data_IF_421153260934
#
_entry.id   IF_421153260934
#
_cell.length_a   1.000
_cell.length_b   1.000
_cell.length_c   1.000
_cell.angle_alpha   90.00
_cell.angle_beta   90.00
_cell.angle_gamma   90.00
#
_symmetry.space_group_name_H-M   'P 1'
#
loop_
_entity.id
_entity.type
_entity.pdbx_description
1 polymer ?
#
# COMPACT_ATOMS: atom_id res chain seq x y z
N UNK A 1 11.96 -4.77 6.06
CA UNK A 1 11.23 -6.13 5.57
C UNK A 1 10.35 -4.62 4.77
N UNK A 2 9.32 -4.99 4.12
CA UNK A 2 8.05 -4.05 4.03
C UNK A 2 6.85 -4.06 4.71
N UNK A 3 6.79 -4.86 5.59
CA UNK A 3 5.69 -4.85 6.64
C UNK A 3 5.68 -3.87 7.53
N UNK A 4 5.13 -3.20 7.81
CA UNK A 4 5.05 -1.66 8.72
C UNK A 4 4.03 -1.73 9.63
N UNK A 5 3.50 -3.20 10.07
CA UNK A 5 2.85 -3.30 11.16
C UNK A 5 1.05 -3.01 10.96
N UNK A 6 0.41 -3.71 11.90
CA UNK A 6 -1.32 -3.51 11.80
C UNK A 6 -1.66 -4.07 10.52
N UNK A 7 -0.83 -5.27 9.89
CA UNK A 7 -1.38 -5.96 8.94
C UNK A 7 -1.28 -5.21 8.00
N UNK A 8 -0.37 -4.22 7.60
CA UNK A 8 -0.17 -3.72 6.71
C UNK A 8 1.55 -3.86 5.87
N UNK A 9 1.71 -4.22 4.72
CA UNK A 9 2.88 -3.87 4.01
C UNK A 9 3.20 -2.81 3.02
N UNK A 10 4.43 -2.23 2.92
CA UNK A 10 4.42 -1.14 1.74
C UNK A 10 5.61 -1.75 0.59
N UNK A 11 5.60 -2.42 -0.41
CA UNK A 11 6.27 -3.31 -1.02
C UNK A 11 6.79 -1.82 -1.82
N UNK A 12 8.11 -1.47 -2.27
CA UNK A 12 8.57 -0.41 -3.65
C UNK A 12 9.82 -0.95 -4.44
N UNK A 13 9.90 -0.63 -5.68
CA UNK A 13 10.66 -1.06 -6.16
C UNK A 13 11.09 0.67 -7.46
N UNK A 14 11.79 0.55 -7.70
CA UNK A 14 12.45 1.22 -9.24
C UNK A 14 12.43 0.06 -10.43
N UNK A 15 11.57 0.01 -11.44
CA UNK A 15 11.74 -0.57 -12.86
C UNK A 15 11.70 0.38 -13.94
N UNK A 16 12.54 -0.09 -14.80
CA UNK A 16 13.10 0.77 -16.49
C UNK A 16 11.98 1.16 -16.91
N UNK A 17 10.62 0.09 -17.12
CA UNK A 17 9.90 0.21 -18.45
C UNK A 17 8.59 1.01 -17.80
N UNK A 18 8.57 2.00 -16.89
CA UNK A 18 7.56 2.91 -16.71
C UNK A 18 8.21 4.75 -16.46
N UNK A 19 7.17 5.47 -16.77
CA UNK A 19 7.22 6.92 -16.92
C UNK A 19 6.56 7.65 -15.52
N UNK A 20 6.11 6.94 -14.43
CA UNK A 20 5.20 7.11 -13.81
C UNK A 20 4.87 6.20 -12.88
N UNK A 21 4.54 7.14 -11.81
CA UNK A 21 5.03 6.29 -10.49
C UNK A 21 3.75 5.70 -10.21
N UNK A 22 3.46 4.08 -9.59
CA UNK A 22 2.34 3.66 -10.22
C UNK A 22 1.94 2.45 -8.81
N UNK A 23 0.64 3.10 -8.09
CA UNK A 23 0.70 2.46 -6.62
C UNK A 23 -0.96 1.48 -7.10
N UNK A 24 -0.49 0.15 -6.68
CA UNK A 24 -1.44 -0.90 -6.55
C UNK A 24 -1.47 -1.65 -5.03
N UNK A 25 -2.97 -1.33 -4.97
CA UNK A 25 -3.49 -1.82 -3.71
C UNK A 25 -4.18 -3.65 -3.99
N UNK A 26 -3.25 -4.02 -3.25
CA UNK A 26 -4.34 -5.39 -2.73
C UNK A 26 -4.41 -5.92 -1.37
N UNK A 27 -6.09 -6.36 -1.63
CA UNK A 27 -6.55 -6.86 0.03
C UNK A 27 -6.54 -8.86 -0.60
N UNK A 28 -5.67 -8.98 0.57
CA UNK A 28 -5.46 -10.52 0.24
C UNK A 28 -6.40 -11.56 0.66
N UNK A 29 -6.95 -12.27 0.61
CA UNK A 29 -8.06 -13.02 0.89
C UNK A 29 -7.37 -13.89 2.60
N UNK A 30 -6.06 -14.20 2.64
CA UNK A 30 -5.75 -14.59 3.38
C UNK A 30 -4.20 -14.11 3.98
N UNK A 31 -4.15 -13.99 5.42
CA UNK A 31 -2.91 -13.04 5.62
C UNK A 31 -1.54 -13.61 5.22
N UNK A 32 -0.76 -12.90 4.99
CA UNK A 32 0.44 -13.69 4.96
C UNK A 32 1.93 -12.90 5.81
N UNK A 33 2.70 -13.73 6.08
CA UNK A 33 3.84 -13.43 6.67
C UNK A 33 4.91 -12.31 5.84
N UNK A 34 5.16 -11.28 5.97
CA UNK A 34 5.99 -10.28 5.43
C UNK A 34 7.07 -9.80 6.61
N UNK A 35 6.97 -10.65 7.64
CA UNK A 35 7.91 -10.42 8.70
C UNK A 35 8.14 -9.08 9.18
N UNK A 36 7.03 -8.80 9.46
CA UNK A 36 6.71 -7.26 10.05
C UNK A 36 7.20 -6.78 11.29
N UNK A 37 7.44 -6.02 11.94
CA UNK A 37 8.24 -5.49 13.15
C UNK A 37 7.23 -6.12 14.59
N UNK A 38 6.17 -6.10 14.37
CA UNK A 38 4.78 -6.48 15.32
C UNK A 38 4.02 -7.94 15.33
N UNK A 39 5.09 -8.75 14.02
CA UNK A 39 4.89 -10.01 13.77
C UNK A 39 3.47 -10.47 13.51
N UNK A 40 2.71 -9.50 13.43
CA UNK A 40 1.16 -9.63 12.64
C UNK A 40 1.14 -10.22 11.14
N UNK A 41 0.73 -10.88 10.69
CA UNK A 41 0.50 -11.20 8.94
C UNK A 41 -0.06 -10.37 8.42
N UNK A 42 0.15 -9.71 6.87
CA UNK A 42 -0.07 -8.97 6.41
C UNK A 42 -1.63 -9.27 5.41
N UNK A 43 -2.14 -8.35 5.40
CA UNK A 43 -3.57 -8.70 4.36
C UNK A 43 -4.01 -7.55 3.51
N UNK A 44 -3.46 -6.10 3.65
CA UNK A 44 -3.37 -5.43 2.92
C UNK A 44 -1.45 -5.05 2.41
N UNK A 45 -1.69 -4.50 1.14
CA UNK A 45 -0.51 -4.55 0.42
C UNK A 45 -0.77 -3.14 -0.61
N UNK A 46 0.25 -2.34 0.09
CA UNK A 46 0.15 -1.43 -1.24
C UNK A 46 1.69 -1.24 -1.70
N UNK A 47 1.71 -1.57 -3.26
CA UNK A 47 3.11 -1.96 -3.81
C UNK A 47 3.07 -0.43 -4.93
N UNK A 48 4.60 0.18 -4.48
CA UNK A 48 4.84 1.10 -5.30
C UNK A 48 5.68 0.86 -6.24
N UNK A 49 5.42 1.32 -7.61
CA UNK A 49 6.74 1.17 -8.58
C UNK A 49 6.42 2.49 -9.20
N UNK A 50 8.20 2.70 -9.29
CA UNK A 50 8.24 3.92 -9.64
C UNK A 50 9.83 3.59 -10.87
N UNK A 51 9.35 5.08 -11.55
CA UNK A 51 10.30 4.85 -12.52
C UNK A 51 11.81 4.81 -12.10
N UNK A 52 12.65 4.25 -13.05
CA UNK A 52 14.16 3.74 -12.44
C UNK A 52 14.96 5.83 -12.34
N UNK A 53 14.38 6.41 -13.31
CA UNK A 53 15.02 7.64 -13.09
C UNK A 53 14.43 8.40 -12.56
N UNK A 54 13.47 8.32 -11.63
CA UNK A 54 12.64 9.22 -10.58
C UNK A 54 13.95 9.49 -9.34
N UNK A 55 13.84 10.55 -8.85
CA UNK A 55 14.51 10.86 -7.60
C UNK A 55 14.15 10.91 -6.32
N UNK A 56 12.78 11.40 -6.58
CA UNK A 56 12.31 11.32 -5.13
C UNK A 56 10.48 11.21 -5.06
N UNK A 57 9.98 11.40 -6.20
CA UNK A 57 9.15 11.14 -6.38
C UNK A 57 8.03 9.78 -5.64
N UNK A 58 8.78 8.49 -5.76
CA UNK A 58 8.33 7.44 -4.76
C UNK A 58 8.77 7.75 -3.25
N UNK A 59 9.06 8.51 -2.93
CA UNK A 59 9.04 8.79 -1.29
C UNK A 59 8.14 9.85 -1.09
N UNK A 60 7.48 10.92 -1.83
CA UNK A 60 6.72 11.43 -1.61
C UNK A 60 5.38 10.50 -1.31
N UNK A 61 5.04 9.32 -2.55
CA UNK A 61 3.74 8.33 -2.77
C UNK A 61 4.08 7.46 -1.38
N UNK A 62 5.28 7.40 -0.37
CA UNK A 62 5.33 6.49 0.53
C UNK A 62 5.08 7.33 1.94
N UNK A 63 5.06 8.29 1.15
CA UNK A 63 5.03 9.57 2.80
C UNK A 63 3.53 9.37 2.88
N UNK A 64 2.86 9.69 1.90
CA UNK A 64 1.42 10.11 1.54
C UNK A 64 0.75 8.74 1.97
N UNK A 65 0.73 7.73 1.56
CA UNK A 65 0.16 6.53 2.47
C UNK A 65 1.13 6.19 3.70
N UNK A 66 1.90 6.48 4.05
CA UNK A 66 2.40 6.02 5.50
C UNK A 66 1.33 7.27 6.43
N UNK A 67 0.61 8.24 5.91
CA UNK A 67 0.24 9.27 6.87
C UNK A 67 -1.32 8.30 6.52
N UNK A 68 -1.92 7.99 5.19
CA UNK A 68 -3.14 7.46 5.76
C UNK A 68 -3.61 6.39 6.09
N UNK A 69 -2.30 5.58 6.30
CA UNK A 69 -2.32 4.26 7.24
C UNK A 69 -2.15 4.36 8.66
N UNK A 70 -1.33 5.60 9.06
CA UNK A 70 -1.88 5.90 10.55
C UNK A 70 -3.83 6.28 11.13
N UNK A 71 -4.45 6.63 10.35
CA UNK A 71 -5.67 6.57 10.03
C UNK A 71 -6.25 5.53 10.76
N UNK A 72 -7.00 5.28 12.18
CA UNK A 72 -7.50 3.73 12.22
C UNK A 72 -9.17 3.35 11.58
N UNK A 73 -9.45 4.63 11.41
CA UNK A 73 -11.10 4.87 10.72
C UNK A 73 -10.56 4.50 9.36
N UNK A 74 -9.84 4.75 8.66
CA UNK A 74 -9.26 4.87 7.12
C UNK A 74 -9.28 3.50 7.02
N UNK A 75 -8.17 2.85 7.73
CA UNK A 75 -7.55 1.48 7.48
C UNK A 75 -9.22 0.18 7.62
N UNK A 76 -10.04 0.95 8.84
CA UNK A 76 -11.04 -0.07 9.04
C UNK A 76 -12.07 -0.06 8.09
N UNK A 77 -12.35 0.94 7.24
CA UNK A 77 -13.11 1.13 6.03
C UNK A 77 -12.45 0.36 4.96
N UNK A 78 -11.17 0.39 4.53
CA UNK A 78 -10.88 -0.57 3.57
C UNK A 78 -11.05 -2.07 4.13
N UNK A 79 -10.90 -2.30 5.00
CA UNK A 79 -10.79 -3.70 5.32
C UNK A 79 -12.55 -4.26 5.58
N UNK A 80 -12.81 -3.28 5.24
CA UNK A 80 -14.56 -3.85 4.92
C UNK A 80 -15.40 -3.44 3.03
N UNK A 81 -13.98 -3.24 3.01
CA UNK A 81 -14.43 -3.28 1.40
C UNK A 81 -14.25 -4.46 0.92
N UNK A 82 -15.47 -5.21 -0.63
CA UNK A 82 -15.76 -6.15 -1.25
C UNK A 82 -14.80 -6.88 -2.07
N UNK A 83 -15.13 -5.32 -2.94
CA UNK A 83 -14.36 -5.95 -4.59
C UNK A 83 -13.51 -5.17 -4.94
N UNK A 84 -13.07 -4.99 -6.36
CA UNK A 84 -12.20 -3.93 -6.44
C UNK A 84 -13.00 -2.41 -6.76
N UNK A 85 -13.83 -3.00 -7.20
CA UNK A 85 -14.92 -1.78 -7.61
C UNK A 85 -15.19 -0.72 -6.45
N UNK A 86 -15.55 -1.51 -5.21
CA UNK A 86 -15.60 -0.23 -4.38
C UNK A 86 -14.67 0.13 -3.45
N UNK A 87 -12.92 -0.83 -3.64
CA UNK A 87 -11.94 -0.52 -3.42
C UNK A 87 -11.63 1.32 -4.22
N UNK A 88 -11.50 0.90 -5.69
CA UNK A 88 -11.20 2.12 -6.39
C UNK A 88 -11.70 3.54 -6.00
N UNK A 89 -13.34 3.42 -6.11
CA UNK A 89 -14.33 4.08 -5.38
C UNK A 89 -14.40 4.81 -3.88
N UNK A 90 -13.50 3.96 -3.31
CA UNK A 90 -13.44 4.52 -2.43
C UNK A 90 -11.78 6.06 -1.85
N UNK A 91 -10.97 5.18 -3.02
CA UNK A 91 -9.79 6.02 -3.00
C UNK A 91 -10.09 7.68 -4.26
N UNK A 92 -11.27 7.03 -4.81
CA UNK A 92 -11.64 8.41 -5.26
C UNK A 92 -12.19 9.48 -5.00
N UNK A 93 -12.96 8.91 -3.31
CA UNK A 93 -13.25 9.96 -2.54
C UNK A 93 -12.33 10.32 -1.44
N UNK A 94 -11.16 10.44 -1.61
CA UNK A 94 -10.04 10.47 -1.09
C UNK A 94 -9.11 11.59 -1.55
#
# INVERSE_FOLDING_TARGET
STGVGNGIAIPHSKISLIDKTKVLFLKLKSAVDFSAPDKKDVDLVFVILAPKNCQSEHLLVLSSISSFIKNKSFVEKLRKLKNSKEIYNFFGQT
#
